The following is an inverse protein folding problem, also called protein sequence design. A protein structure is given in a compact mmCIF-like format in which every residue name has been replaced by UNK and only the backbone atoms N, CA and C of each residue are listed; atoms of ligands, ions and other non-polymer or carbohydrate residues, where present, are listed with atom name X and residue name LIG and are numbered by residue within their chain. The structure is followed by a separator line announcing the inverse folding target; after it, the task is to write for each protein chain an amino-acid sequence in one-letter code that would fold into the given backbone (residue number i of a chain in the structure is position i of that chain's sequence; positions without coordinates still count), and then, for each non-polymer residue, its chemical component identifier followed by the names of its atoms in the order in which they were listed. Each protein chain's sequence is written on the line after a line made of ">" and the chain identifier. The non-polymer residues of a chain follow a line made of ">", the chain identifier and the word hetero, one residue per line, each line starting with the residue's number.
data_IF_962650042332
#
_entry.id   IF_962650042332
#
_cell.length_a   1.000
_cell.length_b   1.000
_cell.length_c   1.000
_cell.angle_alpha   90.00
_cell.angle_beta   90.00
_cell.angle_gamma   90.00
#
_symmetry.space_group_name_H-M   'P 1'
#
loop_
_entity.id
_entity.type
_entity.pdbx_description
1 polymer ?
#
# COMPACT_ATOMS: atom_id res chain seq x y z
N UNK A 1 4.12 7.47 -18.03
CA UNK A 1 3.20 6.04 -18.04
C UNK A 1 3.70 4.59 -17.89
N UNK A 2 4.97 4.63 -18.21
CA UNK A 2 5.36 3.59 -17.74
C UNK A 2 5.61 2.84 -16.24
N UNK A 3 5.93 4.22 -15.71
CA UNK A 3 5.91 3.58 -13.87
C UNK A 3 4.27 3.59 -13.60
N UNK A 4 3.39 3.94 -14.13
CA UNK A 4 2.01 3.75 -13.42
C UNK A 4 1.54 2.18 -13.60
N UNK A 5 1.76 1.87 -15.04
CA UNK A 5 1.79 0.63 -15.90
C UNK A 5 2.91 -0.75 -14.85
N UNK A 6 3.97 -0.20 -14.68
CA UNK A 6 4.60 -1.21 -13.41
C UNK A 6 4.19 -1.52 -12.27
N UNK A 7 3.49 -0.21 -11.81
CA UNK A 7 3.30 -0.47 -9.97
C UNK A 7 2.00 -1.10 -10.24
N UNK A 8 1.21 -0.80 -11.59
CA UNK A 8 -0.10 -1.63 -11.68
C UNK A 8 -0.12 -2.93 -11.76
N UNK A 9 1.02 -3.26 -12.60
CA UNK A 9 1.13 -4.99 -12.94
C UNK A 9 1.78 -5.60 -11.86
N UNK A 10 2.60 -5.23 -11.27
CA UNK A 10 2.92 -5.14 -9.77
C UNK A 10 2.29 -5.43 -9.01
N UNK A 11 1.77 -4.58 -8.74
CA UNK A 11 0.77 -4.46 -7.52
C UNK A 11 -0.72 -5.70 -7.70
N UNK A 12 -0.81 -5.73 -9.16
CA UNK A 12 -1.81 -6.71 -9.33
C UNK A 12 -1.33 -8.49 -9.07
N UNK A 13 0.12 -8.49 -8.60
CA UNK A 13 0.31 -9.83 -7.94
C UNK A 13 -0.11 -10.06 -6.68
N UNK A 14 -0.36 -8.28 -6.01
CA UNK A 14 -0.54 -8.91 -4.71
C UNK A 14 -2.52 -9.39 -4.83
N UNK A 15 -2.78 -8.37 -5.51
CA UNK A 15 -4.88 -8.32 -6.00
C UNK A 15 -5.16 -10.34 -5.75
N UNK A 16 -4.28 -11.06 -6.16
CA UNK A 16 -3.92 -12.49 -5.88
C UNK A 16 -4.26 -12.78 -4.69
N UNK A 17 -3.48 -12.94 -4.12
CA UNK A 17 -3.53 -13.05 -2.77
C UNK A 17 -4.74 -12.13 -1.44
N UNK A 18 -5.43 -10.94 -1.73
CA UNK A 18 -6.76 -10.43 -1.77
C UNK A 18 -8.07 -10.99 -2.28
N UNK A 19 -8.10 -11.64 -3.40
CA UNK A 19 -9.03 -12.19 -4.12
C UNK A 19 -9.36 -13.42 -3.18
N UNK A 20 -7.84 -14.19 -3.13
CA UNK A 20 -8.42 -15.79 -2.42
C UNK A 20 -8.61 -15.41 -0.78
N UNK A 21 -8.11 -14.43 -0.28
CA UNK A 21 -8.52 -14.01 1.12
C UNK A 21 -10.08 -13.41 1.39
N UNK A 22 -10.67 -12.82 -0.05
CA UNK A 22 -11.88 -12.21 -0.07
C UNK A 22 -13.34 -13.23 -0.35
N UNK A 23 -12.71 -14.77 -0.50
CA UNK A 23 -13.63 -15.69 -0.33
C UNK A 23 -14.37 -16.20 0.89
N UNK A 24 -14.24 -17.41 0.79
CA UNK A 24 -15.49 -17.94 2.25
C UNK A 24 -14.11 -17.73 3.60
N UNK A 25 -13.04 -17.75 3.53
CA UNK A 25 -11.99 -17.44 5.01
C UNK A 25 -12.30 -15.66 5.49
N UNK A 26 -12.68 -14.69 4.04
CA UNK A 26 -12.79 -13.64 4.75
C UNK A 26 -14.15 -13.21 5.27
N UNK A 27 -15.36 -13.97 4.21
CA UNK A 27 -16.70 -14.12 5.04
C UNK A 27 -16.80 -14.83 6.29
N UNK A 28 -15.84 -15.47 6.30
CA UNK A 28 -16.33 -16.34 8.04
C UNK A 28 -15.79 -15.66 9.09
N UNK A 29 -15.09 -14.59 8.67
CA UNK A 29 -14.82 -13.74 10.05
C UNK A 29 -15.71 -12.82 11.06
N UNK A 30 -15.54 -12.46 12.00
CA UNK A 30 -16.21 -11.42 12.64
C UNK A 30 -15.78 -10.17 12.23
N UNK A 31 -16.98 -9.44 11.16
CA UNK A 31 -16.39 -8.42 10.58
C UNK A 31 -16.64 -6.76 11.55
N UNK A 32 -15.66 -6.28 11.38
CA UNK A 32 -15.90 -4.69 12.27
C UNK A 32 -17.26 -4.24 11.46
N UNK A 33 -17.84 -3.29 12.20
CA UNK A 33 -18.98 -2.29 11.75
C UNK A 33 -18.69 -1.38 10.38
N UNK A 34 -17.19 -0.81 10.52
CA UNK A 34 -16.59 0.03 10.15
C UNK A 34 -16.21 -0.64 8.39
N UNK A 35 -16.31 -2.22 8.30
CA UNK A 35 -15.26 -2.42 7.31
C UNK A 35 -16.43 -2.47 6.29
N UNK A 36 -15.89 -2.18 4.76
CA UNK A 36 -16.24 -1.84 3.78
C UNK A 36 -16.98 -2.69 2.88
N UNK A 37 -17.96 -2.97 1.99
CA UNK A 37 -18.16 -3.66 1.06
C UNK A 37 -16.82 -4.60 0.33
N UNK A 38 -16.67 -5.37 0.15
CA UNK A 38 -15.63 -6.33 -0.75
C UNK A 38 -15.45 -5.56 -2.13
N UNK A 39 -16.18 -5.10 -2.41
CA UNK A 39 -16.23 -4.30 -4.16
C UNK A 39 -15.77 -3.51 -4.23
N UNK A 40 -15.09 -3.00 -2.57
CA UNK A 40 -14.56 -1.22 -2.64
C UNK A 40 -13.33 -1.73 -3.09
N UNK A 41 -12.25 -2.37 -2.66
CA UNK A 41 -11.20 -2.82 -2.41
C UNK A 41 -10.34 -2.72 -3.46
N UNK A 42 -10.89 -3.42 -4.58
CA UNK A 42 -10.50 -3.30 -6.21
C UNK A 42 -10.50 -1.91 -6.48
N UNK A 43 -11.29 -1.20 -6.84
CA UNK A 43 -10.97 -0.02 -7.59
C UNK A 43 -10.35 0.93 -6.26
N UNK A 44 -10.41 0.71 -5.30
CA UNK A 44 -9.67 1.83 -4.24
C UNK A 44 -7.87 1.41 -4.68
N UNK A 45 -7.96 0.05 -4.47
CA UNK A 45 -6.07 -0.01 -4.51
C UNK A 45 -5.94 0.09 -6.24
N UNK A 46 -6.59 -0.06 -7.23
CA UNK A 46 -6.10 0.47 -8.45
C UNK A 46 -5.83 1.75 -8.73
N UNK A 47 -6.84 2.79 -7.99
CA UNK A 47 -6.56 4.15 -8.15
C UNK A 47 -5.44 4.53 -7.08
N UNK A 48 -4.96 3.98 -6.27
CA UNK A 48 -3.45 4.21 -4.94
C UNK A 48 -2.50 3.74 -6.05
N UNK A 49 -2.49 2.95 -6.37
CA UNK A 49 -1.56 1.97 -7.03
C UNK A 49 -1.33 3.28 -8.66
N UNK A 50 -1.96 3.56 -9.29
CA UNK A 50 -2.02 4.76 -10.16
C UNK A 50 -1.13 5.89 -9.72
N UNK A 51 -2.10 6.53 -8.64
CA UNK A 51 -1.01 7.46 -7.64
C UNK A 51 0.30 6.97 -7.20
N UNK A 52 0.24 6.11 -6.51
CA UNK A 52 2.00 5.90 -6.35
C UNK A 52 2.74 5.80 -7.93
N UNK A 53 2.07 4.95 -8.85
CA UNK A 53 2.98 5.34 -10.24
C UNK A 53 3.19 6.80 -10.35
N UNK A 54 2.73 7.81 -10.30
CA UNK A 54 2.54 8.91 -10.55
C UNK A 54 3.63 9.31 -10.00
N UNK A 55 3.22 9.24 -8.71
CA UNK A 55 4.33 9.75 -7.97
C UNK A 55 6.29 9.40 -7.92
N UNK A 56 6.50 7.99 -8.23
CA UNK A 56 7.27 7.49 -8.60
C UNK A 56 8.00 8.03 -10.17
N UNK A 57 6.96 8.64 -11.20
CA UNK A 57 7.45 9.22 -12.23
C UNK A 57 8.04 10.28 -12.11
N UNK A 58 7.15 11.59 -11.01
CA UNK A 58 7.80 12.54 -10.66
C UNK A 58 8.90 12.80 -10.74
N UNK A 59 9.21 11.79 -9.29
CA UNK A 59 10.85 11.44 -8.58
C UNK A 59 11.88 10.97 -9.77
N UNK A 60 11.28 10.34 -10.50
CA UNK A 60 12.19 9.42 -11.48
C UNK A 60 12.52 10.63 -12.20
N UNK A 61 12.30 11.25 -12.96
CA UNK A 61 12.01 12.44 -13.64
C UNK A 61 13.16 13.62 -13.43
N UNK A 62 13.32 13.45 -12.10
CA UNK A 62 14.29 14.47 -11.00
C UNK A 62 15.40 13.55 -10.66
N UNK A 63 15.87 12.67 -11.12
CA UNK A 63 16.98 11.48 -10.64
C UNK A 63 18.48 12.25 -11.23
N UNK A 64 18.57 13.11 -12.44
CA UNK A 64 19.69 13.68 -12.88
C UNK A 64 19.99 14.81 -12.26
N UNK A 65 18.71 15.76 -11.68
CA UNK A 65 19.07 16.82 -11.06
C UNK A 65 19.07 16.96 -9.54
N UNK A 66 19.05 15.80 -9.18
CA UNK A 66 18.75 15.58 -7.59
C UNK A 66 19.30 14.06 -7.86
N UNK A 67 19.93 13.30 -7.87
CA UNK A 67 20.35 11.70 -7.72
C UNK A 67 20.30 11.49 -6.50
N UNK A 68 20.82 11.89 -5.32
CA UNK A 68 20.64 11.54 -4.18
C UNK A 68 19.52 11.24 -3.35
N UNK A 69 18.68 12.38 -3.14
CA UNK A 69 17.15 12.59 -2.82
C UNK A 69 16.65 11.41 -3.64
N UNK A 70 16.45 11.25 -5.02
CA UNK A 70 16.14 11.12 -5.81
C UNK A 70 16.06 9.45 -5.60
N UNK A 71 17.30 9.11 -5.50
CA UNK A 71 17.95 7.37 -5.44
C UNK A 71 16.76 6.52 -3.99
N UNK A 72 17.66 7.69 -3.15
CA UNK A 72 16.53 7.73 -1.52
C UNK A 72 15.44 7.32 -1.89
N UNK A 73 14.36 8.41 -2.32
CA UNK A 73 13.27 8.31 -2.36
C UNK A 73 12.62 6.97 -3.33
N UNK A 74 13.14 6.36 -4.07
CA UNK A 74 13.04 5.31 -5.35
C UNK A 74 13.61 4.22 -3.99
N UNK A 75 14.35 4.16 -3.40
CA UNK A 75 14.63 3.37 -2.40
C UNK A 75 13.71 2.80 -1.51
N UNK A 76 13.50 4.14 -0.70
CA UNK A 76 11.96 3.79 0.93
C UNK A 76 10.85 3.51 0.08
N UNK A 77 10.52 4.01 -1.16
CA UNK A 77 9.35 3.55 -1.91
C UNK A 77 9.71 2.50 -2.46
N UNK A 78 10.43 1.57 -2.66
CA UNK A 78 10.92 0.18 -3.16
C UNK A 78 10.32 -1.02 -1.93
N UNK A 79 10.82 -0.19 -0.31
CA UNK A 79 10.76 -0.71 0.62
C UNK A 79 9.40 -1.02 1.16
N UNK A 80 8.74 -0.15 0.71
CA UNK A 80 7.25 -0.10 1.65
C UNK A 80 6.55 -1.17 0.75
N UNK A 81 6.92 -1.20 -1.03
CA UNK A 81 6.30 -0.98 -1.45
C UNK A 81 5.82 -2.98 -1.82
N UNK A 82 7.10 -3.67 -1.24
CA UNK A 82 7.25 -4.68 -0.93
C UNK A 82 6.90 -5.35 -0.15
N UNK A 83 6.44 -4.47 1.69
CA UNK A 83 5.43 -4.08 3.15
C UNK A 83 4.08 -4.72 2.12
N UNK A 84 3.98 -3.85 1.22
CA UNK A 84 2.43 -3.71 0.87
C UNK A 84 2.50 -5.20 0.21
N UNK A 85 2.73 -5.57 -0.50
CA UNK A 85 2.66 -7.04 -1.17
C UNK A 85 3.10 -7.81 0.20
N UNK A 86 4.19 -7.54 0.79
CA UNK A 86 4.04 -8.93 2.03
C UNK A 86 2.34 -8.52 3.07
N UNK A 87 2.09 -7.53 3.79
CA UNK A 87 0.75 -7.43 4.22
C UNK A 87 -0.28 -8.49 3.38
N UNK A 88 -0.48 -7.87 2.07
CA UNK A 88 -1.80 -8.31 1.34
C UNK A 88 -1.62 -10.42 1.42
N UNK A 89 -0.12 -10.67 1.02
CA UNK A 89 0.05 -12.05 1.36
C UNK A 89 0.15 -12.77 2.86
N UNK A 90 0.28 -11.73 3.86
CA UNK A 90 0.26 -12.75 4.85
C UNK A 90 -1.26 -12.42 5.65
N UNK A 91 -1.92 -11.38 5.17
CA UNK A 91 -3.44 -11.48 6.03
C UNK A 91 -4.52 -12.22 5.00
N UNK A 92 -3.96 -12.07 3.85
CA UNK A 92 -5.30 -12.78 2.61
C UNK A 92 -4.77 -13.86 2.42
N UNK A 93 -3.40 -14.47 2.13
CA UNK A 93 -2.72 -15.54 1.88
C UNK A 93 -2.66 -16.49 2.44
N UNK A 94 -1.65 -16.19 3.71
CA UNK A 94 -1.64 -17.03 4.60
C UNK A 94 -2.63 -16.49 5.84
N UNK A 95 -3.82 -16.12 5.70
CA UNK A 95 -4.95 -15.66 6.74
C UNK A 95 -3.89 -15.61 8.47
N UNK A 96 -2.77 -15.02 8.59
CA UNK A 96 -2.66 -14.36 9.37
C UNK A 96 -2.80 -12.85 9.89
N UNK A 97 -3.94 -12.63 11.05
CA UNK A 97 -4.46 -11.82 10.74
C UNK A 97 -3.80 -10.96 11.96
N UNK A 98 -2.83 -11.32 13.05
CA UNK A 98 -1.88 -10.87 13.96
C UNK A 98 -0.61 -10.51 13.50
N UNK A 99 -0.13 -11.70 12.69
CA UNK A 99 0.96 -11.32 12.03
C UNK A 99 1.07 -9.88 10.62
N UNK A 100 -0.20 -10.18 10.15
CA UNK A 100 -0.70 -8.82 9.51
C UNK A 100 -0.76 -7.50 9.80
N UNK A 101 -0.88 -7.74 10.94
CA UNK A 101 -1.05 -6.30 11.90
C UNK A 101 0.02 -5.47 12.18
N UNK A 102 1.15 -6.76 12.21
CA UNK A 102 2.82 -6.16 12.40
C UNK A 102 2.73 -5.70 11.55
N UNK A 103 3.17 -6.70 10.12
CA UNK A 103 3.44 -5.84 9.00
C UNK A 103 2.86 -4.51 8.48
N UNK A 104 1.60 -4.32 8.27
CA UNK A 104 0.43 -3.07 8.07
C UNK A 104 1.46 -2.29 8.93
N UNK A 105 1.38 -2.18 10.27
CA UNK A 105 2.41 -1.19 10.87
C UNK A 105 3.93 -0.59 10.44
N UNK A 106 4.53 -1.62 10.01
CA UNK A 106 5.77 -1.19 9.40
C UNK A 106 5.94 -0.68 8.05
N UNK A 107 5.01 -1.16 7.63
CA UNK A 107 4.45 -0.64 6.21
C UNK A 107 3.95 0.85 6.30
N UNK A 108 3.07 0.85 7.10
CA UNK A 108 2.47 2.45 7.54
C UNK A 108 3.89 3.86 7.96
N UNK A 109 4.50 3.23 8.30
CA UNK A 109 5.99 3.92 8.76
C UNK A 109 7.13 3.71 7.88
N UNK A 110 6.57 3.36 6.82
CA UNK A 110 7.66 3.21 5.63
C UNK A 110 7.25 4.38 4.67
N UNK A 111 5.77 4.58 4.75
CA UNK A 111 4.89 5.11 3.79
C UNK A 111 5.17 6.66 4.17
N UNK A 112 5.12 6.71 5.48
CA UNK A 112 5.06 8.30 5.71
C UNK A 112 6.50 8.51 5.70
N UNK A 113 7.76 7.43 5.85
CA UNK A 113 9.34 8.18 5.15
C UNK A 113 9.29 7.97 4.21
N UNK A 114 8.67 7.55 2.95
CA UNK A 114 8.30 7.67 1.65
C UNK A 114 7.86 9.25 0.94
N UNK A 115 7.33 9.35 1.85
CA UNK A 115 6.28 10.95 1.54
C UNK A 115 6.92 12.11 2.24
N UNK A 116 8.27 11.76 3.43
CA UNK A 116 9.28 12.85 3.74
C UNK A 116 9.63 12.96 2.38
N UNK A 117 10.50 11.60 2.06
CA UNK A 117 11.92 11.23 0.91
C UNK A 117 11.21 12.41 -0.27
N UNK A 118 9.92 11.89 -0.49
CA UNK A 118 9.12 12.10 -2.28
C UNK A 118 9.17 13.72 -1.95
N UNK A 119 8.74 14.45 -0.36
CA UNK A 119 8.30 15.80 -0.33
C UNK A 119 9.77 16.79 -0.66
N UNK A 120 11.30 16.33 -0.33
CA UNK A 120 12.30 16.49 -0.24
C UNK A 120 12.90 16.49 -2.49
N UNK A 121 12.19 15.93 -3.00
CA UNK A 121 12.70 16.01 -4.69
C UNK A 121 11.07 16.89 -5.51
N UNK A 122 10.19 16.58 -4.52
CA UNK A 122 8.85 17.18 -5.45
C UNK A 122 7.69 16.75 -4.52
N UNK A 123 7.33 18.01 -4.10
CA UNK A 123 6.26 17.96 -3.34
C UNK A 123 4.58 17.38 -3.79
N UNK A 124 4.71 17.72 -4.93
CA UNK A 124 3.79 17.01 -5.87
C UNK A 124 3.79 15.11 -5.36
N UNK A 125 4.39 15.19 -5.84
CA UNK A 125 4.92 13.11 -5.84
C UNK A 125 4.72 13.16 -3.89
N UNK A 126 4.69 13.73 -3.18
CA UNK A 126 4.29 13.44 -1.48
C UNK A 126 2.83 13.63 -1.60
N UNK A 127 2.03 14.56 -2.39
CA UNK A 127 0.86 14.88 -1.75
C UNK A 127 0.02 13.39 -2.75
N UNK A 128 0.67 13.07 -3.38
CA UNK A 128 -0.14 11.89 -4.54
C UNK A 128 -0.23 10.47 -3.63
N UNK A 129 0.79 10.74 -2.45
CA UNK A 129 1.02 9.50 -1.74
C UNK A 129 0.02 9.28 -0.24
N UNK A 130 -0.51 10.93 0.19
CA UNK A 130 -1.32 10.65 1.14
C UNK A 130 -2.59 10.15 0.90
N UNK A 131 -3.35 10.09 0.16
CA UNK A 131 -4.98 9.24 -0.25
C UNK A 131 -4.26 7.68 0.41
N UNK A 132 -3.25 6.91 -0.22
CA UNK A 132 -2.50 6.18 0.08
C UNK A 132 -2.67 5.81 1.54
N UNK A 133 -1.23 6.74 2.29
CA UNK A 133 -1.92 6.75 3.83
C UNK A 133 -2.95 6.51 4.45
N UNK A 134 -3.76 7.35 4.09
CA UNK A 134 -5.33 7.38 4.47
C UNK A 134 -5.37 6.38 4.22
N UNK A 135 -5.70 5.31 3.52
CA UNK A 135 -6.48 4.63 3.15
C UNK A 135 -5.44 3.64 3.86
N UNK A 136 -4.61 3.11 3.79
CA UNK A 136 -3.51 2.09 4.89
C UNK A 136 -3.61 2.52 6.22
N UNK A 137 -3.96 3.90 6.86
CA UNK A 137 -3.98 3.95 8.17
C UNK A 137 -5.73 3.30 8.31
N UNK A 138 -6.52 3.33 7.31
CA UNK A 138 -7.57 2.53 7.84
C UNK A 138 -7.94 1.23 7.93
N UNK A 139 -6.87 0.66 6.71
CA UNK A 139 -6.72 -1.06 6.54
C UNK A 139 -5.79 -1.17 7.88
N UNK A 140 -4.97 -0.27 9.19
CA UNK A 140 -4.42 -0.81 9.74
C UNK A 140 -5.48 -1.31 11.07
N UNK A 141 -6.77 0.16 10.97
CA UNK A 141 -7.66 0.03 12.05
C UNK A 141 -8.57 -1.51 11.58
N UNK A 142 -8.69 -1.78 10.72
CA UNK A 142 -9.34 -2.69 10.31
C UNK A 142 -8.79 -3.75 10.64
N UNK A 143 -7.83 -4.23 10.23
CA UNK A 143 -6.92 -5.42 10.51
C UNK A 143 -7.01 -5.37 12.54
N UNK A 144 -6.59 -4.72 12.83
CA UNK A 144 -6.45 -4.55 14.39
C UNK A 144 -8.06 -4.79 14.90
N UNK A 145 -8.83 -4.40 13.94
CA UNK A 145 -10.36 -4.76 14.38
C UNK A 145 -10.71 -6.21 14.17
N UNK A 146 -10.14 -7.16 13.24
CA UNK A 146 -10.55 -8.04 12.56
C UNK A 146 -9.59 -9.02 13.59
N UNK A 147 -8.66 -8.36 13.79
CA UNK A 147 -7.88 -9.26 15.03
C UNK A 147 -8.22 -9.12 16.81
N UNK A 148 -8.98 -7.82 16.71
CA UNK A 148 -9.52 -8.00 18.28
C UNK A 148 -11.20 -8.98 18.37
N UNK A 149 -11.86 -9.15 17.24
CA UNK A 149 -12.57 -10.02 16.71
C UNK A 149 -12.84 -11.30 16.58
N UNK A 150 -11.70 -11.70 16.10
CA UNK A 150 -10.77 -12.94 15.87
C UNK A 150 -10.22 -13.60 16.76
#
# INVERSE_FOLDING_TARGET
>A
MLAVLLVEIVGASGAVFTAQGLGAWYASLERPAVAPPNWVFGPVWTALFASMGGAVWLVWRRIEAAPGPARLALGVFAAQFVFNLAWSAVFFGMREIGAGLAVIGVLWALIVATIWAFDRVDRRAAILLVPYLLWVTFAAYLNYQFWVLN
#
